data_IF_074259715730
#
_entry.id   IF_074259715730
#
_cell.length_a   1.000
_cell.length_b   1.000
_cell.length_c   1.000
_cell.angle_alpha   90.00
_cell.angle_beta   90.00
_cell.angle_gamma   90.00
#
_symmetry.space_group_name_H-M   'P 1'
#
loop_
_entity.id
_entity.type
_entity.pdbx_description
1 polymer ?
#
# COMPACT_ATOMS: atom_id res chain seq x y z
N UNK A 1 -36.08 51.02 48.84
CA UNK A 1 -36.22 50.02 48.24
C UNK A 1 -35.54 49.06 49.18
N UNK A 2 -35.99 47.76 49.73
CA UNK A 2 -34.82 47.65 50.88
C UNK A 2 -34.02 46.54 49.82
N UNK A 3 -33.49 45.63 51.06
CA UNK A 3 -32.22 44.66 51.04
C UNK A 3 -32.81 43.79 51.06
N UNK A 4 -32.04 42.44 50.80
CA UNK A 4 -32.56 40.86 51.24
C UNK A 4 -33.23 39.99 50.76
N UNK A 5 -32.94 38.73 51.17
CA UNK A 5 -31.99 38.20 51.68
C UNK A 5 -32.69 36.33 51.16
N UNK A 6 -31.44 35.65 51.46
CA UNK A 6 -31.24 33.81 50.88
C UNK A 6 -31.53 33.42 52.29
N UNK A 7 -32.65 32.27 52.16
CA UNK A 7 -32.67 31.06 52.86
C UNK A 7 -32.00 30.48 52.56
N UNK A 8 -31.15 29.35 53.59
CA UNK A 8 -30.60 28.35 53.25
C UNK A 8 -31.17 27.41 54.62
N UNK A 9 -31.75 26.22 54.49
CA UNK A 9 -32.03 25.06 55.34
C UNK A 9 -32.21 23.86 54.70
N UNK A 10 -30.80 23.22 55.01
CA UNK A 10 -30.86 22.09 56.00
C UNK A 10 -32.17 20.82 56.26
N UNK A 11 -31.12 19.85 55.95
CA UNK A 11 -31.13 18.80 57.04
C UNK A 11 -32.89 17.80 57.15
N UNK A 12 -33.01 16.48 57.30
CA UNK A 12 -32.08 15.72 57.82
C UNK A 12 -32.83 13.92 57.01
N UNK A 13 -31.38 12.67 57.78
CA UNK A 13 -31.75 11.56 57.14
C UNK A 13 -33.15 10.91 57.94
N UNK A 14 -33.24 9.99 57.03
CA UNK A 14 -33.37 8.30 57.75
C UNK A 14 -33.92 7.16 56.90
N UNK A 15 -32.90 6.22 57.22
CA UNK A 15 -32.99 5.23 57.49
C UNK A 15 -33.96 4.23 56.44
N UNK A 16 -33.50 3.52 55.21
CA UNK A 16 -32.68 1.70 55.57
C UNK A 16 -34.21 0.71 55.91
N UNK A 17 -33.95 -0.04 55.13
CA UNK A 17 -34.19 -1.66 55.23
C UNK A 17 -33.97 -2.34 54.26
N UNK A 18 -33.10 -3.44 54.85
CA UNK A 18 -32.78 -4.99 53.54
C UNK A 18 -34.07 -5.35 54.05
N UNK A 19 -34.94 -6.89 52.80
CA UNK A 19 -35.23 -8.21 53.04
C UNK A 19 -34.84 -8.70 52.16
N UNK A 20 -33.60 -9.98 51.47
CA UNK A 20 -33.97 -10.98 50.92
C UNK A 20 -35.25 -11.92 51.57
N UNK A 21 -35.80 -13.35 50.92
CA UNK A 21 -34.88 -14.11 50.78
C UNK A 21 -35.07 -15.61 49.65
N UNK A 22 -34.43 -16.10 49.11
CA UNK A 22 -34.65 -17.62 49.08
C UNK A 22 -35.77 -18.63 48.14
N UNK A 23 -35.52 -18.91 47.10
CA UNK A 23 -35.54 -20.35 46.61
C UNK A 23 -36.64 -21.33 45.88
N UNK A 24 -35.91 -22.34 44.89
CA UNK A 24 -36.33 -23.48 44.68
C UNK A 24 -37.04 -23.81 43.73
N UNK A 25 -36.91 -24.13 42.33
CA UNK A 25 -37.24 -25.67 42.10
C UNK A 25 -38.48 -25.55 41.27
N UNK A 26 -38.80 -26.55 39.90
CA UNK A 26 -37.80 -27.79 39.33
C UNK A 26 -38.13 -27.86 37.78
N UNK A 27 -36.89 -28.40 37.04
CA UNK A 27 -37.62 -29.35 35.64
C UNK A 27 -38.11 -28.91 34.49
N UNK A 28 -36.82 -29.37 33.78
CA UNK A 28 -37.13 -30.06 32.37
C UNK A 28 -38.17 -29.35 30.74
N UNK A 29 -37.77 -28.71 30.06
CA UNK A 29 -36.65 -30.03 28.84
C UNK A 29 -35.88 -29.24 27.66
N UNK A 30 -35.22 -30.22 27.13
CA UNK A 30 -34.06 -30.19 26.32
C UNK A 30 -33.76 -29.55 25.19
N UNK A 31 -33.45 -29.23 24.45
CA UNK A 31 -33.00 -29.64 22.56
C UNK A 31 -32.32 -27.62 22.40
N UNK A 32 -31.19 -27.44 21.49
CA UNK A 32 -30.13 -28.38 21.77
C UNK A 32 -29.16 -27.90 20.59
N UNK A 33 -27.99 -27.91 20.78
CA UNK A 33 -26.49 -27.32 19.87
C UNK A 33 -27.01 -26.07 19.37
N UNK A 34 -25.77 -24.87 18.78
CA UNK A 34 -24.22 -25.54 18.86
C UNK A 34 -23.46 -24.14 19.02
N UNK A 35 -22.93 -24.32 20.30
CA UNK A 35 -21.87 -23.11 20.32
C UNK A 35 -20.36 -23.26 19.59
N UNK A 36 -19.84 -22.32 18.78
CA UNK A 36 -18.44 -22.46 18.34
C UNK A 36 -17.46 -21.45 18.37
N UNK A 37 -16.61 -21.04 19.01
CA UNK A 37 -15.77 -19.92 19.21
C UNK A 37 -15.29 -19.96 17.74
N UNK A 38 -14.82 -18.52 17.19
CA UNK A 38 -13.69 -18.37 15.93
C UNK A 38 -12.71 -18.14 16.58
N UNK A 39 -11.71 -19.09 16.67
CA UNK A 39 -10.01 -19.05 16.58
C UNK A 39 -9.69 -18.21 15.40
N UNK A 40 -8.76 -16.82 15.46
CA UNK A 40 -7.95 -16.20 14.79
C UNK A 40 -6.68 -16.95 14.47
N UNK A 41 -6.94 -17.85 13.40
CA UNK A 41 -5.55 -17.90 12.87
C UNK A 41 -4.49 -17.04 12.46
N UNK A 42 -3.52 -16.80 13.22
CA UNK A 42 -2.54 -15.89 12.51
C UNK A 42 -1.23 -17.03 12.08
N UNK A 43 -1.32 -16.76 10.84
CA UNK A 43 0.11 -17.50 9.90
C UNK A 43 1.12 -16.36 9.82
N UNK A 44 2.25 -16.32 10.71
CA UNK A 44 3.68 -15.95 10.76
C UNK A 44 3.78 -16.63 8.72
N UNK A 45 4.90 -16.21 8.01
CA UNK A 45 5.47 -16.90 7.05
C UNK A 45 6.56 -15.68 6.51
N UNK A 46 7.74 -15.72 6.95
CA UNK A 46 9.25 -15.39 6.35
C UNK A 46 10.15 -15.55 6.83
N UNK A 47 10.94 -16.72 6.60
CA UNK A 47 11.86 -17.04 6.76
C UNK A 47 13.01 -17.21 5.43
N UNK A 48 13.76 -16.49 5.22
CA UNK A 48 15.27 -16.91 4.48
C UNK A 48 16.03 -18.02 4.74
N UNK A 49 16.64 -18.88 4.27
CA UNK A 49 17.75 -19.42 4.76
C UNK A 49 18.77 -19.62 3.71
N UNK A 50 20.01 -19.03 3.86
CA UNK A 50 21.35 -19.10 3.45
C UNK A 50 21.79 -19.41 5.09
N UNK A 51 22.61 -20.40 5.01
CA UNK A 51 24.14 -20.99 4.76
C UNK A 51 24.57 -22.71 4.79
N UNK A 52 26.24 -22.47 3.81
CA UNK A 52 26.75 -23.80 4.25
C UNK A 52 28.09 -23.58 5.51
N UNK A 53 27.98 -25.18 5.77
CA UNK A 53 29.12 -25.21 6.20
C UNK A 53 29.74 -26.69 5.70
N UNK A 54 30.77 -26.76 5.44
CA UNK A 54 31.40 -28.04 4.87
C UNK A 54 32.14 -28.85 6.37
N UNK A 55 32.70 -29.97 6.20
CA UNK A 55 33.71 -30.99 7.09
C UNK A 55 33.81 -32.20 6.40
N UNK A 56 35.62 -32.84 6.27
CA UNK A 56 36.00 -33.64 5.36
C UNK A 56 35.77 -35.29 6.15
N UNK A 57 36.41 -36.13 5.64
CA UNK A 57 37.80 -36.28 4.60
C UNK A 57 37.60 -37.67 4.17
N UNK A 58 38.25 -37.53 2.86
CA UNK A 58 39.44 -38.64 2.90
C UNK A 58 39.82 -40.00 2.37
N UNK A 59 40.61 -40.60 1.61
CA UNK A 59 41.19 -41.89 0.98
C UNK A 59 40.08 -42.57 0.09
N UNK A 60 40.25 -42.24 -0.98
CA UNK A 60 41.43 -42.74 -2.39
C UNK A 60 41.87 -44.53 -2.43
N UNK A 61 42.04 -44.98 -4.01
CA UNK A 61 42.87 -45.39 -4.84
C UNK A 61 42.14 -45.87 -6.08
N UNK A 62 43.01 -45.18 -6.48
CA UNK A 62 43.64 -45.88 -8.50
C UNK A 62 43.08 -46.98 -9.33
N UNK A 63 43.60 -47.00 -10.54
CA UNK A 63 43.76 -47.81 -11.30
C UNK A 63 42.82 -48.39 -12.37
N UNK A 64 42.27 -47.55 -13.61
CA UNK A 64 42.75 -48.35 -14.98
C UNK A 64 42.73 -49.87 -15.53
N UNK A 65 42.40 -49.47 -16.93
CA UNK A 65 42.15 -50.64 -17.90
C UNK A 65 41.79 -51.63 -18.11
N UNK A 66 41.49 -52.22 -19.16
CA UNK A 66 41.45 -53.59 -20.27
C UNK A 66 41.13 -55.29 -19.60
N UNK A 67 39.61 -55.58 -19.76
CA UNK A 67 39.36 -55.89 -21.54
C UNK A 67 38.71 -57.41 -21.52
N UNK A 68 38.48 -57.60 -22.89
CA UNK A 68 37.29 -58.64 -23.27
C UNK A 68 36.12 -58.85 -22.85
N UNK A 69 34.51 -59.83 -22.99
CA UNK A 69 34.42 -60.74 -24.46
C UNK A 69 33.89 -61.61 -24.12
N UNK A 70 32.29 -61.78 -24.35
CA UNK A 70 32.21 -62.57 -25.26
C UNK A 70 30.09 -62.00 -26.20
N UNK A 71 30.21 -62.14 -27.33
CA UNK A 71 28.97 -62.37 -28.28
C UNK A 71 27.79 -62.84 -27.34
N UNK A 72 26.77 -62.54 -27.15
CA UNK A 72 25.12 -62.68 -28.22
C UNK A 72 24.15 -62.17 -27.30
N UNK A 73 23.19 -61.51 -27.52
CA UNK A 73 21.90 -62.11 -29.10
C UNK A 73 21.24 -60.46 -29.37
N UNK A 74 21.18 -59.86 -30.51
CA UNK A 74 20.21 -59.41 -31.72
C UNK A 74 19.00 -59.11 -31.53
N UNK A 75 18.47 -58.01 -31.60
CA UNK A 75 18.35 -57.07 -32.22
C UNK A 75 18.38 -55.49 -31.20
N UNK A 76 17.72 -54.36 -31.48
CA UNK A 76 16.76 -53.85 -32.41
C UNK A 76 17.13 -52.02 -32.94
N UNK A 77 16.46 -51.56 -34.06
CA UNK A 77 16.60 -50.72 -34.55
C UNK A 77 16.10 -49.31 -33.78
N UNK A 78 17.11 -48.00 -33.40
CA UNK A 78 16.62 -46.40 -33.16
C UNK A 78 15.76 -46.43 -34.53
N UNK A 79 14.60 -45.18 -33.63
CA UNK A 79 14.01 -44.41 -34.84
C UNK A 79 14.21 -42.77 -34.33
N UNK A 80 14.83 -41.67 -34.73
CA UNK A 80 14.77 -40.60 -34.16
C UNK A 80 13.68 -40.18 -34.07
N UNK A 81 13.15 -39.43 -33.05
CA UNK A 81 11.83 -38.33 -33.45
C UNK A 81 12.67 -37.19 -33.43
N UNK A 82 11.90 -36.20 -34.67
CA UNK A 82 12.43 -35.09 -35.03
C UNK A 82 12.12 -33.80 -33.85
N UNK A 83 13.46 -32.75 -33.79
CA UNK A 83 12.73 -31.45 -33.00
C UNK A 83 11.61 -30.17 -34.10
N UNK A 84 10.92 -30.55 -33.40
CA UNK A 84 9.53 -29.48 -34.32
C UNK A 84 9.69 -28.26 -33.82
N UNK A 85 10.85 -27.51 -34.12
CA UNK A 85 10.96 -26.18 -33.54
C UNK A 85 10.24 -25.12 -34.83
N UNK A 86 8.64 -25.17 -34.41
CA UNK A 86 7.74 -24.40 -35.30
C UNK A 86 7.97 -23.06 -34.84
N UNK A 87 8.69 -22.48 -36.07
CA UNK A 87 8.84 -21.09 -36.33
C UNK A 87 7.56 -20.05 -36.41
N UNK A 88 7.31 -19.45 -35.13
CA UNK A 88 5.90 -18.81 -35.31
C UNK A 88 6.33 -17.52 -36.27
N UNK A 89 6.01 -17.49 -37.59
CA UNK A 89 6.58 -16.48 -38.16
C UNK A 89 5.11 -16.53 -39.09
N UNK A 90 4.17 -15.58 -38.06
CA UNK A 90 3.59 -14.77 -38.51
C UNK A 90 4.00 -13.70 -38.76
N UNK A 91 3.96 -12.92 -40.46
CA UNK A 91 3.81 -11.62 -41.01
C UNK A 91 2.16 -11.53 -40.71
N UNK A 92 1.71 -10.62 -39.86
CA UNK A 92 1.26 -9.54 -40.09
C UNK A 92 1.31 -8.62 -40.76
N UNK A 93 -0.01 -8.63 -41.96
CA UNK A 93 0.77 -7.30 -43.29
C UNK A 93 0.03 -6.30 -42.34
N UNK A 94 0.99 -5.19 -42.20
CA UNK A 94 0.44 -3.87 -41.59
C UNK A 94 -0.44 -3.04 -42.54
N UNK A 95 -0.65 -3.63 -43.43
CA UNK A 95 -1.67 -2.82 -44.66
C UNK A 95 -3.22 -3.35 -43.87
N UNK A 96 -3.55 -3.67 -43.36
CA UNK A 96 -4.90 -4.14 -42.75
C UNK A 96 -5.43 -4.09 -41.47
N UNK A 97 -4.64 -2.62 -40.64
CA UNK A 97 -5.32 -2.32 -39.74
C UNK A 97 -5.91 -0.93 -39.93
N UNK A 98 -5.82 -0.23 -40.83
CA UNK A 98 -6.65 1.08 -41.08
C UNK A 98 -8.06 0.97 -41.18
N UNK A 99 -8.26 0.34 -42.16
CA UNK A 99 -10.04 -0.33 -42.46
C UNK A 99 -10.79 -0.88 -40.83
N UNK A 100 -9.96 -1.45 -39.73
CA UNK A 100 -10.67 -1.88 -38.57
C UNK A 100 -10.91 -1.18 -37.71
N UNK A 101 -10.41 0.44 -37.90
CA UNK A 101 -10.61 1.42 -36.95
C UNK A 101 -11.33 2.55 -37.32
N UNK A 102 -12.14 2.35 -38.28
CA UNK A 102 -13.06 3.41 -38.75
C UNK A 102 -13.96 4.11 -38.08
N UNK A 103 -13.82 4.99 -37.25
CA UNK A 103 -14.73 5.67 -36.47
C UNK A 103 -16.17 5.66 -36.56
N UNK A 104 -16.73 5.44 -37.89
CA UNK A 104 -17.91 5.35 -37.74
C UNK A 104 -18.66 3.69 -37.24
N UNK A 105 -17.23 2.91 -36.31
CA UNK A 105 -17.70 2.12 -35.47
C UNK A 105 -17.48 2.95 -34.20
N UNK A 106 -18.41 1.93 -33.40
CA UNK A 106 -19.06 2.86 -31.79
C UNK A 106 -17.13 2.20 -31.28
N UNK A 107 -17.00 3.39 -29.97
CA UNK A 107 -15.95 3.29 -29.97
C UNK A 107 -15.47 1.81 -28.85
N UNK A 108 -16.14 1.17 -28.37
CA UNK A 108 -16.10 0.18 -27.58
C UNK A 108 -15.77 -0.73 -28.26
N UNK A 109 -15.99 -1.48 -29.64
CA UNK A 109 -15.67 -2.48 -30.38
C UNK A 109 -14.47 -2.15 -30.92
N UNK A 110 -13.74 -1.16 -31.15
CA UNK A 110 -12.63 -0.56 -31.83
C UNK A 110 -11.44 -0.78 -30.58
N UNK A 111 -11.93 -0.65 -29.31
CA UNK A 111 -11.15 -0.40 -28.32
C UNK A 111 -11.08 -2.34 -28.04
N UNK A 112 -12.11 -3.24 -27.88
CA UNK A 112 -11.99 -4.42 -27.84
C UNK A 112 -11.32 -5.20 -28.73
N UNK A 113 -11.47 -4.90 -29.75
CA UNK A 113 -10.92 -5.64 -31.29
C UNK A 113 -9.36 -5.12 -31.43
N UNK A 114 -9.22 -4.11 -30.72
CA UNK A 114 -7.46 -3.23 -30.14
C UNK A 114 -6.80 -4.30 -28.78
N UNK A 115 -7.39 -3.99 -27.71
CA UNK A 115 -7.18 -5.30 -26.61
C UNK A 115 -7.06 -6.80 -27.31
N UNK A 116 -7.75 -7.24 -27.99
CA UNK A 116 -7.65 -8.38 -28.38
C UNK A 116 -5.84 -8.09 -29.27
N UNK A 117 -6.09 -7.57 -30.45
CA UNK A 117 -4.25 -7.60 -31.18
C UNK A 117 -3.38 -7.08 -30.24
N UNK A 118 -3.19 -6.40 -29.50
CA UNK A 118 -2.28 -5.93 -28.31
C UNK A 118 -1.71 -7.23 -27.64
N UNK A 119 -2.93 -8.11 -27.07
CA UNK A 119 -2.93 -9.38 -26.34
C UNK A 119 -2.42 -10.34 -26.98
N UNK A 120 -2.67 -10.47 -28.23
CA UNK A 120 -2.29 -11.57 -29.43
C UNK A 120 -0.67 -11.49 -30.14
N UNK A 121 -0.49 -9.89 -30.23
CA UNK A 121 0.82 -9.50 -31.02
C UNK A 121 2.27 -9.63 -29.82
N UNK A 122 1.53 -9.03 -28.34
CA UNK A 122 3.09 -9.15 -27.28
C UNK A 122 2.92 -10.30 -26.43
N UNK A 123 3.97 -10.54 -25.32
CA UNK A 123 4.28 -11.12 -24.71
C UNK A 123 4.63 -10.58 -23.62
N UNK A 124 3.88 -11.04 -22.35
CA UNK A 124 3.31 -10.46 -21.15
C UNK A 124 3.68 -11.82 -20.12
N UNK A 125 4.51 -11.37 -18.95
CA UNK A 125 5.16 -12.27 -17.81
C UNK A 125 3.49 -12.48 -16.93
N UNK A 126 3.21 -13.07 -15.99
CA UNK A 126 2.07 -13.51 -15.21
C UNK A 126 1.85 -12.07 -14.68
N UNK A 127 2.69 -10.90 -14.19
CA UNK A 127 2.12 -9.62 -13.00
C UNK A 127 1.66 -8.76 -14.30
N UNK A 128 2.06 -8.18 -15.14
CA UNK A 128 1.98 -7.53 -16.26
C UNK A 128 0.95 -7.86 -16.88
N UNK A 129 0.40 -9.24 -17.08
CA UNK A 129 -1.07 -9.58 -17.88
C UNK A 129 -1.75 -9.88 -16.66
N UNK A 130 -1.92 -10.08 -15.12
CA UNK A 130 -2.82 -9.83 -14.46
C UNK A 130 -3.48 -8.45 -14.24
N UNK A 131 -2.37 -7.32 -14.32
CA UNK A 131 -2.48 -5.96 -14.14
C UNK A 131 -3.57 -5.66 -15.33
N UNK A 132 -2.61 -5.89 -16.39
CA UNK A 132 -3.88 -5.44 -17.55
C UNK A 132 -5.33 -5.82 -17.47
N UNK A 133 -5.59 -7.31 -17.00
CA UNK A 133 -6.90 -7.58 -17.24
C UNK A 133 -7.53 -7.08 -16.17
N UNK A 134 -6.95 -6.38 -14.80
CA UNK A 134 -7.69 -5.81 -13.36
C UNK A 134 -7.74 -4.20 -14.31
N UNK A 135 -7.31 -3.59 -15.10
CA UNK A 135 -7.41 -2.07 -15.76
C UNK A 135 -8.63 -2.67 -16.76
N UNK A 136 -8.49 -3.36 -17.56
CA UNK A 136 -10.10 -3.69 -18.63
C UNK A 136 -11.10 -4.31 -18.16
N UNK A 137 -10.67 -5.07 -17.01
CA UNK A 137 -11.99 -5.46 -16.07
C UNK A 137 -13.04 -3.76 -15.36
N UNK A 138 -11.81 -2.94 -14.78
CA UNK A 138 -12.18 -2.00 -14.30
C UNK A 138 -12.24 -0.86 -15.02
N UNK A 139 -12.04 -0.91 -16.26
CA UNK A 139 -12.65 0.18 -17.26
C UNK A 139 -13.94 -0.88 -18.40
N UNK A 140 -14.02 -1.49 -18.16
CA UNK A 140 -15.90 -2.38 -18.44
C UNK A 140 -15.67 -2.82 -19.97
N UNK A 141 -13.70 -3.19 -20.00
CA UNK A 141 -13.79 -3.86 -21.45
C UNK A 141 -13.95 -5.35 -21.52
N UNK A 142 -14.20 -5.97 -22.50
CA UNK A 142 -14.52 -7.35 -22.30
C UNK A 142 -13.33 -7.30 -22.75
N UNK A 143 -13.02 -9.13 -22.68
CA UNK A 143 -11.76 -9.76 -23.33
C UNK A 143 -12.12 -10.86 -24.25
N UNK A 144 -13.38 -11.13 -23.76
CA UNK A 144 -13.91 -12.61 -24.48
C UNK A 144 -14.82 -12.35 -25.67
N UNK A 145 -14.19 -12.97 -26.93
CA UNK A 145 -14.53 -12.99 -28.12
C UNK A 145 -16.08 -13.04 -28.42
N UNK A 146 -16.48 -14.12 -27.87
CA UNK A 146 -18.16 -14.36 -27.55
C UNK A 146 -19.01 -13.22 -28.06
N UNK A 147 -18.91 -12.55 -26.76
CA UNK A 147 -20.14 -11.16 -27.34
C UNK A 147 -20.11 -10.11 -28.68
N UNK A 148 -18.93 -10.07 -29.28
CA UNK A 148 -18.66 -9.50 -30.34
C UNK A 148 -19.41 -9.53 -31.60
N UNK A 149 -20.52 -10.34 -31.25
CA UNK A 149 -20.70 -10.83 -32.64
C UNK A 149 -22.56 -10.67 -33.02
N UNK A 150 -22.75 -9.99 -32.76
CA UNK A 150 -24.38 -9.17 -32.25
C UNK A 150 -24.37 -7.89 -32.93
N UNK A 151 -24.25 -7.44 -33.88
CA UNK A 151 -24.73 -5.67 -34.10
C UNK A 151 -26.01 -5.03 -33.85
N UNK A 152 -26.81 -5.86 -33.84
CA UNK A 152 -28.00 -6.05 -33.42
C UNK A 152 -28.28 -6.27 -32.23
N UNK A 153 -28.37 -6.01 -30.83
CA UNK A 153 -28.38 -6.33 -29.37
C UNK A 153 -28.76 -4.74 -28.95
N UNK A 154 -30.48 -4.78 -28.81
CA UNK A 154 -30.64 -3.26 -28.49
C UNK A 154 -30.78 -2.63 -26.86
N UNK A 155 -29.98 -3.58 -25.74
CA UNK A 155 -29.67 -3.38 -25.18
C UNK A 155 -28.42 -2.44 -24.48
N UNK A 156 -27.25 -2.73 -25.26
CA UNK A 156 -26.38 -2.16 -25.22
C UNK A 156 -26.48 -0.48 -25.52
N UNK A 157 -26.39 0.27 -24.99
CA UNK A 157 -26.19 2.13 -25.62
C UNK A 157 -24.28 1.94 -26.01
N UNK A 158 -24.91 2.14 -27.64
CA UNK A 158 -24.14 2.85 -28.77
C UNK A 158 -23.28 3.62 -27.63
N UNK A 159 -23.78 5.01 -27.24
CA UNK A 159 -22.97 5.93 -27.01
C UNK A 159 -22.42 5.69 -25.78
N UNK A 160 -21.24 5.14 -25.69
CA UNK A 160 -20.84 4.74 -24.15
C UNK A 160 -19.57 6.31 -24.30
N UNK A 161 -19.83 6.84 -23.64
CA UNK A 161 -18.58 8.13 -23.54
C UNK A 161 -17.28 7.43 -22.73
N UNK A 162 -16.00 7.75 -23.23
CA UNK A 162 -14.45 7.07 -22.56
C UNK A 162 -14.08 8.43 -21.99
N UNK A 163 -13.73 8.11 -20.67
CA UNK A 163 -13.09 9.08 -20.16
C UNK A 163 -11.66 7.98 -19.91
N UNK A 164 -10.53 7.49 -20.93
CA UNK A 164 -9.33 7.38 -20.29
C UNK A 164 -8.58 8.12 -18.78
N UNK A 165 -8.84 9.29 -18.85
CA UNK A 165 -7.51 10.00 -18.14
C UNK A 165 -8.54 9.52 -16.64
N UNK A 166 -10.07 9.81 -16.18
CA UNK A 166 -10.67 8.88 -15.25
C UNK A 166 -10.32 8.01 -14.93
N UNK A 167 -10.63 6.78 -16.18
CA UNK A 167 -10.25 5.48 -15.39
C UNK A 167 -8.15 4.83 -15.42
N UNK A 168 -7.92 5.93 -16.16
CA UNK A 168 -6.53 5.95 -15.70
C UNK A 168 -5.90 6.33 -14.14
N UNK A 169 -6.74 7.52 -13.75
CA UNK A 169 -6.70 7.88 -12.56
C UNK A 169 -7.16 7.11 -11.50
N UNK A 170 -8.07 7.10 -11.20
CA UNK A 170 -8.91 5.82 -10.38
C UNK A 170 -8.50 4.89 -9.85
N UNK A 171 -8.16 3.96 -11.08
CA UNK A 171 -7.05 2.72 -11.16
C UNK A 171 -5.38 2.74 -10.82
N UNK A 172 -5.11 3.76 -11.23
CA UNK A 172 -4.19 3.76 -10.59
C UNK A 172 -3.65 5.06 -9.01
N UNK A 173 -4.70 5.29 -8.41
CA UNK A 173 -4.53 5.71 -7.56
C UNK A 173 -6.19 5.58 -6.48
N UNK A 174 -6.56 4.58 -6.28
CA UNK A 174 -7.54 3.93 -5.64
C UNK A 174 -7.60 2.73 -5.54
N UNK A 175 -8.12 1.79 -6.93
CA UNK A 175 -8.65 0.75 -7.31
C UNK A 175 -7.36 -0.12 -7.04
N UNK A 176 -6.07 0.05 -7.12
CA UNK A 176 -5.02 -0.80 -7.40
C UNK A 176 -4.61 -0.86 -6.52
N UNK A 177 -4.48 -0.33 -5.15
CA UNK A 177 -4.43 0.16 -3.86
C UNK A 177 -5.05 -0.50 -3.07
N UNK A 178 -6.42 -0.44 -3.24
CA UNK A 178 -7.49 -1.52 -2.55
C UNK A 178 -8.17 -2.12 -2.86
N UNK A 179 -8.61 -2.30 -3.80
CA UNK A 179 -9.56 -3.70 -4.38
C UNK A 179 -8.93 -4.76 -5.07
N UNK A 180 -7.67 -4.11 -5.36
CA UNK A 180 -6.61 -5.81 -6.50
C UNK A 180 -6.48 -6.61 -5.91
N UNK A 181 -5.98 -6.81 -4.36
CA UNK A 181 -5.77 -7.71 -3.41
C UNK A 181 -3.97 -7.26 -3.56
N UNK A 182 -3.38 -6.77 -4.76
CA UNK A 182 -1.80 -6.69 -4.78
C UNK A 182 -1.18 -5.91 -3.60
N UNK A 183 -0.72 -7.20 -2.64
CA UNK A 183 0.47 -6.83 -1.75
C UNK A 183 2.23 -6.16 -2.28
N UNK A 184 2.27 -7.18 -3.01
CA UNK A 184 3.96 -6.75 -3.71
C UNK A 184 4.28 -5.39 -4.59
N UNK A 185 5.21 -4.88 -4.01
CA UNK A 185 5.95 -3.87 -4.92
C UNK A 185 5.98 -3.87 -6.30
N UNK A 186 6.28 -4.87 -6.93
CA UNK A 186 6.37 -5.41 -8.51
C UNK A 186 4.89 -4.65 -8.90
N UNK A 187 3.72 -4.50 -8.46
CA UNK A 187 2.51 -4.30 -9.21
C UNK A 187 2.52 -2.99 -9.58
N UNK A 188 3.02 -2.18 -7.92
CA UNK A 188 2.65 -1.27 -8.50
C UNK A 188 3.77 -0.13 -9.07
N UNK A 189 4.60 -1.19 -9.22
CA UNK A 189 5.98 -0.65 -9.84
C UNK A 189 5.49 -0.93 -11.56
N UNK A 190 5.22 -2.48 -12.24
CA UNK A 190 4.41 -2.74 -13.25
C UNK A 190 3.61 -2.14 -14.18
N UNK A 191 2.65 -1.56 -12.88
CA UNK A 191 1.08 -0.84 -13.53
C UNK A 191 1.19 0.14 -14.26
N UNK A 192 1.89 1.40 -13.94
CA UNK A 192 2.20 2.06 -14.84
C UNK A 192 2.75 1.95 -16.00
N UNK A 193 3.62 1.32 -16.02
CA UNK A 193 4.36 1.14 -17.70
C UNK A 193 3.31 0.39 -18.72
N UNK A 194 3.03 -0.54 -17.99
CA UNK A 194 1.75 -1.90 -18.72
C UNK A 194 0.60 -0.72 -19.42
N UNK A 195 0.05 0.07 -18.39
CA UNK A 195 -1.17 0.86 -19.17
C UNK A 195 -0.57 2.28 -20.27
N UNK A 196 0.66 2.63 -19.82
CA UNK A 196 0.82 3.69 -20.85
C UNK A 196 1.43 2.74 -22.05
N UNK A 197 2.22 1.54 -21.94
CA UNK A 197 2.29 0.73 -23.14
C UNK A 197 0.85 0.72 -24.00
N UNK A 198 0.00 0.42 -23.05
CA UNK A 198 -1.66 0.16 -24.21
C UNK A 198 -2.04 1.47 -24.73
N UNK A 199 -1.84 2.62 -23.76
CA UNK A 199 -2.71 3.71 -24.17
C UNK A 199 -1.28 4.07 -25.43
N UNK A 200 -0.45 3.98 -25.97
CA UNK A 200 0.36 4.42 -26.19
C UNK A 200 0.38 3.62 -28.04
N UNK A 201 -0.89 2.42 -27.47
CA UNK A 201 -0.66 1.49 -28.36
C UNK A 201 -1.71 1.99 -29.26
N UNK A 202 -3.38 2.07 -28.40
CA UNK A 202 -4.31 2.95 -29.01
C UNK A 202 -3.94 4.54 -29.62
N UNK A 203 -2.96 5.06 -29.70
CA UNK A 203 -2.85 6.08 -30.22
C UNK A 203 -2.06 5.86 -31.17
N UNK A 204 -0.92 5.09 -31.65
CA UNK A 204 -0.08 4.79 -32.47
C UNK A 204 -1.04 3.90 -34.08
N UNK A 205 -1.82 3.34 -33.26
CA UNK A 205 -3.32 2.39 -34.29
C UNK A 205 -4.17 3.70 -34.76
N UNK A 206 -4.55 4.88 -34.38
CA UNK A 206 -5.53 5.75 -34.38
C UNK A 206 -6.82 4.77 -33.96
N UNK A 207 -6.50 3.75 -33.11
CA UNK A 207 -8.16 3.32 -32.74
C UNK A 207 -9.71 4.29 -32.20
N UNK A 208 -8.98 5.37 -31.36
CA UNK A 208 -10.27 6.17 -31.22
C UNK A 208 -9.25 7.90 -31.37
N UNK A 209 -9.14 8.48 -32.63
CA UNK A 209 -8.34 9.35 -32.52
C UNK A 209 -9.44 10.70 -32.16
N UNK A 210 -10.61 10.11 -31.63
CA UNK A 210 -11.89 11.39 -31.08
C UNK A 210 -11.54 11.85 -29.75
N UNK A 211 -10.49 10.49 -28.90
CA UNK A 211 -10.06 10.52 -27.82
C UNK A 211 -9.04 10.72 -27.78
N UNK A 212 -8.19 11.48 -28.84
CA UNK A 212 -6.46 11.36 -28.50
C UNK A 212 -6.09 12.45 -27.59
N UNK A 213 -6.94 13.57 -27.37
CA UNK A 213 -6.17 14.67 -26.34
C UNK A 213 -6.28 13.94 -24.90
N UNK A 214 -7.04 13.54 -24.46
CA UNK A 214 -7.69 12.58 -23.42
C UNK A 214 -6.72 11.23 -23.48
N UNK A 215 -6.44 10.23 -24.11
CA UNK A 215 -5.32 9.73 -24.31
C UNK A 215 -4.28 10.46 -23.78
N UNK A 216 -3.85 11.56 -24.52
CA UNK A 216 -2.58 12.14 -23.94
C UNK A 216 -2.47 12.42 -22.37
N UNK A 217 -3.72 12.47 -21.89
CA UNK A 217 -3.59 13.30 -20.68
C UNK A 217 -4.11 11.98 -19.71
N UNK A 218 -4.30 10.96 -20.19
CA UNK A 218 -4.14 9.12 -19.56
C UNK A 218 -2.65 9.16 -19.34
N UNK A 219 -2.19 9.30 -20.54
CA UNK A 219 -0.91 8.80 -20.85
C UNK A 219 -0.10 9.90 -19.85
N UNK A 220 0.10 10.79 -19.26
CA UNK A 220 1.02 11.96 -18.59
C UNK A 220 0.59 11.51 -17.18
N UNK A 221 -0.58 10.50 -16.51
CA UNK A 221 -1.22 10.19 -15.05
C UNK A 221 -0.40 8.99 -15.48
N UNK A 222 0.03 8.29 -16.53
CA UNK A 222 0.34 7.21 -16.34
C UNK A 222 2.24 7.19 -16.12
N UNK A 223 2.27 8.28 -16.49
CA UNK A 223 3.90 8.79 -16.44
C UNK A 223 4.06 8.63 -14.81
N UNK A 224 3.40 10.25 -14.22
CA UNK A 224 3.44 10.42 -12.90
C UNK A 224 3.45 9.42 -11.97
N UNK A 225 2.80 8.12 -12.31
CA UNK A 225 2.31 7.01 -11.54
C UNK A 225 3.52 6.41 -11.72
N UNK A 226 4.62 6.32 -12.60
CA UNK A 226 5.97 5.57 -12.41
C UNK A 226 6.72 6.31 -11.09
N UNK A 227 6.87 7.45 -11.03
CA UNK A 227 7.22 8.03 -9.74
C UNK A 227 6.40 7.84 -8.43
N UNK A 228 5.51 7.99 -8.41
CA UNK A 228 4.63 8.30 -7.22
C UNK A 228 3.44 7.33 -6.71
N UNK A 229 3.33 6.11 -7.64
CA UNK A 229 2.55 4.96 -7.22
C UNK A 229 3.24 3.95 -6.14
N UNK A 230 4.49 3.78 -6.07
CA UNK A 230 4.96 2.79 -5.56
C UNK A 230 5.48 3.58 -4.25
N UNK A 231 5.96 5.27 -4.08
CA UNK A 231 5.88 5.70 -2.81
C UNK A 231 4.70 6.33 -1.67
N UNK A 232 3.24 5.76 -2.84
CA UNK A 232 2.17 5.56 -1.95
C UNK A 232 2.38 4.66 -1.70
N UNK A 233 2.40 3.20 -1.98
CA UNK A 233 2.62 2.03 -1.16
C UNK A 233 2.97 1.62 -0.41
N UNK A 234 4.83 1.96 -0.58
CA UNK A 234 5.77 2.27 0.46
C UNK A 234 5.13 2.96 1.83
N UNK A 235 4.64 4.01 1.58
CA UNK A 235 4.21 5.02 2.68
C UNK A 235 2.90 4.51 3.18
N UNK A 236 2.10 3.50 2.65
CA UNK A 236 0.90 2.84 3.17
C UNK A 236 1.21 1.46 4.14
N UNK A 237 2.53 0.88 3.94
CA UNK A 237 3.14 0.06 4.42
C UNK A 237 3.94 0.36 5.67
N UNK A 238 4.80 1.09 5.49
CA UNK A 238 5.39 1.70 7.05
C UNK A 238 5.07 2.77 7.91
N UNK A 239 4.14 3.35 7.03
CA UNK A 239 3.44 4.69 8.33
C UNK A 239 3.02 4.34 9.44
N UNK A 240 3.08 4.83 10.48
CA UNK A 240 3.40 5.81 10.82
C UNK A 240 4.89 6.30 10.66
N UNK A 241 5.76 5.13 10.68
CA UNK A 241 7.04 5.50 10.84
C UNK A 241 7.27 5.59 12.05
N UNK A 242 9.05 5.21 12.62
CA UNK A 242 9.28 4.87 13.85
C UNK A 242 9.37 6.41 14.94
N UNK A 243 9.57 7.19 14.18
CA UNK A 243 9.63 8.53 15.21
C UNK A 243 8.30 8.96 15.33
N UNK A 244 7.39 9.02 13.83
CA UNK A 244 5.67 9.14 15.01
C UNK A 244 5.05 7.87 15.61
N UNK A 245 5.36 6.90 15.91
CA UNK A 245 5.34 5.43 16.59
C UNK A 245 5.82 6.24 17.60
N UNK A 246 7.27 6.48 18.09
CA UNK A 246 7.49 7.28 19.34
C UNK A 246 6.66 8.10 20.19
N UNK A 247 6.62 9.03 19.48
CA UNK A 247 5.48 10.43 19.52
C UNK A 247 4.14 9.83 20.67
N UNK A 248 3.11 8.71 19.80
CA UNK A 248 2.30 7.97 19.93
C UNK A 248 2.27 7.26 21.12
N UNK A 249 3.30 6.49 21.51
CA UNK A 249 3.53 5.57 22.52
C UNK A 249 3.51 6.17 23.77
N UNK A 250 4.84 7.64 23.58
CA UNK A 250 4.81 8.58 24.73
C UNK A 250 4.45 9.85 25.16
N UNK A 251 3.52 10.29 24.38
CA UNK A 251 2.34 11.30 24.27
C UNK A 251 1.30 11.43 24.38
N UNK A 252 0.29 10.54 23.43
CA UNK A 252 -0.79 10.47 22.89
C UNK A 252 -1.15 10.26 21.74
N UNK A 253 -1.98 8.96 21.65
CA UNK A 253 -2.29 8.40 20.18
C UNK A 253 -2.39 6.68 20.63
N UNK A 254 -2.54 5.67 19.29
CA UNK A 254 -3.43 4.60 19.26
C UNK A 254 -2.33 3.28 19.24
N UNK A 255 -0.85 3.76 19.96
CA UNK A 255 0.21 3.21 20.78
C UNK A 255 0.27 3.39 22.32
N UNK A 256 -0.24 5.18 22.35
CA UNK A 256 -0.48 5.12 23.91
C UNK A 256 -1.01 4.26 25.28
N UNK A 257 -0.45 3.70 26.18
CA UNK A 257 -0.65 2.87 27.32
C UNK A 257 -0.60 1.30 26.42
N UNK A 258 0.12 1.18 25.64
CA UNK A 258 -0.47 -0.08 24.90
C UNK A 258 0.61 -1.18 25.91
N UNK A 259 1.66 -0.84 26.33
CA UNK A 259 2.87 -1.10 27.07
C UNK A 259 2.48 -1.41 28.55
N UNK A 260 1.96 -0.80 29.35
CA UNK A 260 1.60 -0.68 30.68
C UNK A 260 1.14 -1.95 31.27
N UNK A 261 0.43 -3.01 30.36
CA UNK A 261 0.75 -4.15 30.76
C UNK A 261 0.95 -5.65 29.61
N UNK A 262 2.03 -5.17 29.55
CA UNK A 262 2.41 -6.12 28.03
C UNK A 262 2.20 -7.46 28.44
N UNK A 263 1.71 -8.29 27.56
CA UNK A 263 1.31 -9.44 27.20
C UNK A 263 1.46 -9.99 25.99
N UNK A 264 2.30 -11.29 25.29
CA UNK A 264 2.53 -11.87 26.51
C UNK A 264 4.09 -11.40 27.32
N UNK A 265 4.83 -10.80 26.47
CA UNK A 265 6.02 -9.81 26.64
C UNK A 265 6.31 -8.72 26.33
N UNK A 266 7.39 -7.71 26.39
CA UNK A 266 7.54 -6.44 25.74
C UNK A 266 7.92 -6.57 24.54
N UNK A 267 8.80 -7.43 24.52
CA UNK A 267 9.46 -7.64 22.83
C UNK A 267 8.26 -8.30 22.13
N UNK A 268 7.35 -8.97 22.44
CA UNK A 268 6.44 -9.53 21.47
C UNK A 268 5.22 -8.04 20.97
N UNK A 269 4.74 -7.11 21.63
CA UNK A 269 4.32 -6.13 21.60
C UNK A 269 5.23 -4.89 20.47
N UNK A 270 6.79 -4.90 20.93
CA UNK A 270 7.49 -4.38 20.37
C UNK A 270 7.52 -4.52 19.00
N UNK A 271 7.48 -6.36 18.68
CA UNK A 271 7.80 -6.86 17.33
C UNK A 271 6.53 -6.51 16.45
N UNK A 272 5.27 -6.68 17.23
CA UNK A 272 3.93 -6.42 16.73
C UNK A 272 3.66 -4.77 16.10
N UNK A 273 4.02 -4.37 16.86
CA UNK A 273 4.12 -2.52 16.60
C UNK A 273 5.54 -2.07 15.80
N UNK A 274 6.25 -2.74 15.82
CA UNK A 274 7.56 -2.23 15.16
C UNK A 274 8.51 -1.12 15.67
N UNK A 275 7.98 -1.09 17.47
CA UNK A 275 9.37 0.09 17.82
C UNK A 275 9.28 -0.66 19.21
N UNK A 276 10.45 -0.83 20.21
CA UNK A 276 10.62 -0.63 21.17
C UNK A 276 10.31 0.27 22.62
N UNK A 277 9.44 0.41 23.32
CA UNK A 277 9.59 2.00 24.29
C UNK A 277 11.03 2.54 24.63
N UNK A 278 12.06 1.76 24.68
CA UNK A 278 13.23 1.72 24.88
C UNK A 278 13.54 2.69 23.51
N UNK A 279 13.64 2.55 22.02
CA UNK A 279 14.18 3.02 21.10
C UNK A 279 13.44 4.44 20.74
N UNK A 280 11.84 4.24 21.73
CA UNK A 280 11.03 5.42 20.92
C UNK A 280 11.53 6.51 21.69
N UNK A 281 11.89 6.44 23.49
CA UNK A 281 12.80 7.36 24.24
C UNK A 281 13.90 7.33 23.93
N UNK A 282 15.04 7.41 23.32
CA UNK A 282 16.28 6.88 22.57
C UNK A 282 15.94 8.49 21.51
N UNK A 283 14.79 7.53 20.35
CA UNK A 283 14.33 8.51 19.52
C UNK A 283 14.52 10.17 19.66
N UNK A 284 12.95 10.17 20.61
CA UNK A 284 13.14 11.14 21.13
C UNK A 284 14.02 12.38 21.76
N UNK A 285 14.19 11.81 22.63
CA UNK A 285 15.59 12.34 23.71
C UNK A 285 16.69 13.02 22.98
N UNK A 286 16.99 12.29 21.25
CA UNK A 286 18.21 12.45 20.26
C UNK A 286 17.45 13.72 19.27
N UNK A 287 15.99 14.10 18.97
CA UNK A 287 15.41 15.25 18.44
C UNK A 287 14.52 16.15 19.42
N UNK A 288 14.65 16.10 20.36
CA UNK A 288 14.13 17.27 21.62
C UNK A 288 15.29 17.29 22.61
N UNK A 289 15.95 16.59 23.04
CA UNK A 289 16.96 16.78 23.96
C UNK A 289 16.77 16.16 25.08
N UNK A 290 17.67 15.36 26.26
CA UNK A 290 17.36 14.60 27.35
C UNK A 290 16.07 14.49 27.68
N UNK A 291 15.68 15.93 28.26
CA UNK A 291 14.34 15.83 29.34
C UNK A 291 13.07 16.02 28.11
N UNK A 292 13.22 15.39 27.32
CA UNK A 292 12.20 15.29 26.13
C UNK A 292 10.32 15.06 27.27
N UNK A 293 10.85 14.06 27.68
CA UNK A 293 9.55 13.39 28.29
C UNK A 293 9.34 13.83 29.56
N UNK A 294 9.63 14.74 30.26
CA UNK A 294 9.13 15.79 31.20
C UNK A 294 9.00 17.27 30.84
N UNK A 295 9.09 17.77 29.52
CA UNK A 295 9.22 19.03 28.70
C UNK A 295 8.14 18.24 28.03
N UNK A 296 7.54 17.62 27.19
CA UNK A 296 6.35 17.48 25.91
C UNK A 296 5.12 16.66 26.43
N UNK A 297 4.67 17.22 26.11
CA UNK A 297 3.10 16.84 26.33
C UNK A 297 1.94 16.97 25.01
N UNK A 298 1.02 15.88 24.75
CA UNK A 298 -0.12 16.05 23.84
C UNK A 298 -1.01 17.37 24.24
N UNK A 299 -1.33 18.36 23.23
CA UNK A 299 -2.25 19.36 23.13
C UNK A 299 -3.36 18.78 22.49
N UNK A 300 -4.46 18.15 23.34
CA UNK A 300 -5.62 17.61 22.91
C UNK A 300 -6.78 18.46 22.46
N UNK A 301 -6.80 19.21 23.04
CA UNK A 301 -7.90 20.60 22.29
C UNK A 301 -7.16 20.61 20.80
N UNK A 302 -6.26 20.40 20.29
CA UNK A 302 -5.68 21.05 19.18
C UNK A 302 -5.36 19.16 17.88
N UNK A 303 -5.77 18.29 18.21
CA UNK A 303 -5.58 17.22 17.79
C UNK A 303 -6.68 16.81 16.68
N UNK A 304 -6.16 16.28 15.78
CA UNK A 304 -7.28 15.75 14.76
C UNK A 304 -7.75 14.65 14.31
N UNK A 305 -8.65 14.07 14.09
CA UNK A 305 -8.97 12.44 13.57
C UNK A 305 -9.92 12.32 12.39
N UNK A 306 -9.07 11.33 11.57
CA UNK A 306 -9.58 11.02 10.30
C UNK A 306 -9.21 11.78 9.24
N UNK A 307 -8.59 12.44 9.04
CA UNK A 307 -8.54 13.95 8.48
C UNK A 307 -7.50 13.53 6.86
N UNK A 308 -8.20 14.06 6.01
CA UNK A 308 -7.36 13.68 4.66
C UNK A 308 -7.01 14.96 4.57
N UNK A 309 -5.49 15.03 4.55
CA UNK A 309 -4.17 16.55 3.82
C UNK A 309 -3.55 15.94 2.69
N UNK A 310 -3.53 17.44 1.48
CA UNK A 310 -2.19 17.57 1.06
C UNK A 310 -1.45 18.01 1.27
N UNK A 311 0.12 17.14 0.50
CA UNK A 311 1.06 17.85 1.18
C UNK A 311 1.45 18.90 0.23
N UNK A 312 1.58 20.29 0.64
CA UNK A 312 1.10 21.80 -0.20
C UNK A 312 3.23 21.60 -0.79
N UNK A 313 4.22 20.82 0.16
CA UNK A 313 5.62 21.75 0.18
C UNK A 313 6.52 20.16 1.03
N UNK A 314 7.54 20.15 0.73
CA UNK A 314 8.87 19.45 1.32
C UNK A 314 9.51 20.34 2.00
N UNK A 315 10.10 20.44 3.41
CA UNK A 315 11.22 21.09 3.52
C UNK A 315 12.38 20.65 3.34
N UNK A 316 13.37 21.92 2.55
CA UNK A 316 14.60 20.72 2.17
C UNK A 316 15.35 20.52 3.73
N UNK A 317 16.09 19.45 3.59
CA UNK A 317 16.91 18.69 4.93
C UNK A 317 17.98 20.08 5.27
N UNK A 318 18.40 20.45 6.24
CA UNK A 318 19.15 21.58 6.72
C UNK A 318 20.66 21.07 6.22
N UNK A 319 21.13 21.86 5.75
CA UNK A 319 22.47 21.52 5.07
C UNK A 319 24.05 21.24 6.05
N UNK A 320 24.25 19.89 6.11
CA UNK A 320 25.37 19.42 7.20
C UNK A 320 25.94 20.31 7.30
N UNK A 321 26.05 21.66 8.32
CA UNK A 321 27.02 22.64 8.22
C UNK A 321 28.45 21.33 9.43
N UNK A 322 29.48 21.42 8.24
CA UNK A 322 30.86 20.12 7.83
C UNK A 322 31.38 21.17 9.34
N UNK A 323 31.06 20.80 10.52
CA UNK A 323 32.20 21.45 11.83
C UNK A 323 33.57 20.95 11.41
N UNK A 324 34.19 21.87 10.74
CA UNK A 324 35.71 21.44 10.49
C UNK A 324 36.77 20.73 12.19
N UNK A 325 36.21 20.45 13.10
CA UNK A 325 36.99 20.03 14.25
C UNK A 325 37.97 18.73 13.83
N UNK A 326 39.29 19.15 13.82
CA UNK A 326 40.29 18.21 13.72
C UNK A 326 40.87 17.73 15.24
N UNK A 327 40.82 16.27 15.58
CA UNK A 327 41.46 16.28 16.31
C UNK A 327 41.31 14.35 16.26
N UNK A 328 42.46 13.85 16.15
CA UNK A 328 42.70 12.07 16.50
C UNK A 328 41.71 11.37 17.09
N UNK A 329 41.87 10.20 16.62
CA UNK A 329 41.74 8.34 16.72
C UNK A 329 41.84 8.15 18.02
N UNK A 330 40.34 7.68 17.89
CA UNK A 330 40.25 6.20 18.51
C UNK A 330 39.85 5.23 17.86
N UNK A 331 40.16 3.81 16.97
CA UNK A 331 39.30 3.31 16.34
C UNK A 331 38.27 2.39 17.51
N UNK A 332 36.86 2.23 17.81
CA UNK A 332 36.11 1.78 18.08
C UNK A 332 35.36 1.83 16.99
N UNK A 333 35.02 0.56 16.75
CA UNK A 333 34.05 -0.51 15.94
C UNK A 333 33.00 -0.46 16.48
N UNK A 334 32.12 0.09 17.47
CA UNK A 334 30.97 0.11 17.94
C UNK A 334 29.58 0.13 17.02
N UNK A 335 28.20 -0.17 17.83
CA UNK A 335 27.49 -0.74 16.54
C UNK A 335 26.69 0.33 16.35
N UNK A 336 27.05 1.56 16.94
CA UNK A 336 26.45 2.68 17.02
C UNK A 336 26.10 3.73 15.81
N UNK A 337 26.89 3.46 14.68
CA UNK A 337 26.60 4.05 13.48
C UNK A 337 25.39 4.81 12.88
N UNK A 338 24.18 3.99 13.00
CA UNK A 338 22.78 4.30 12.69
C UNK A 338 22.57 5.37 13.45
N UNK A 339 22.86 5.33 14.66
CA UNK A 339 22.69 6.72 15.95
C UNK A 339 23.13 8.20 15.69
N UNK A 340 24.10 7.85 15.17
CA UNK A 340 24.60 9.46 14.57
C UNK A 340 24.29 10.77 13.64
N UNK A 341 22.61 9.51 12.46
CA UNK A 341 22.70 10.50 11.50
C UNK A 341 21.04 11.00 11.58
N UNK A 342 20.21 10.04 12.59
CA UNK A 342 18.54 10.15 12.82
C UNK A 342 18.19 11.47 12.88
N UNK A 343 17.35 11.79 11.63
CA UNK A 343 16.78 13.61 11.54
C UNK A 343 15.33 13.30 11.17
N UNK A 344 14.70 14.69 11.83
CA UNK A 344 13.71 14.17 10.95
C UNK A 344 13.37 15.38 9.51
N UNK A 345 12.43 14.79 8.94
CA UNK A 345 12.04 16.01 7.69
C UNK A 345 10.79 16.88 8.34
N UNK A 346 10.85 17.77 7.38
CA UNK A 346 9.28 18.49 7.68
C UNK A 346 8.26 18.50 6.36
N UNK A 347 7.61 18.94 6.59
CA UNK A 347 6.51 18.78 5.07
C UNK A 347 5.08 19.36 5.84
N UNK A 348 5.14 20.51 5.16
CA UNK A 348 3.86 21.90 5.09
C UNK A 348 2.05 20.98 4.44
N UNK A 349 1.44 20.86 5.17
CA UNK A 349 0.27 20.14 4.51
C UNK A 349 -0.80 21.15 5.48
N UNK A 350 -1.81 20.93 4.45
CA UNK A 350 -2.94 21.13 4.21
C UNK A 350 -4.10 20.77 4.03
N UNK A 351 -5.19 20.50 5.04
CA UNK A 351 -7.06 19.83 4.86
C UNK A 351 -7.36 19.86 3.47
N UNK A 352 -7.32 18.45 2.96
CA UNK A 352 -8.23 18.48 1.30
C UNK A 352 -9.34 19.02 1.05
N UNK A 353 -10.53 18.87 1.63
CA UNK A 353 -11.60 19.39 1.57
C UNK A 353 -12.07 21.00 1.85
N UNK A 354 -10.74 21.32 3.03
CA UNK A 354 -11.14 23.07 3.01
C UNK A 354 -9.63 23.78 2.29
N UNK A 355 -9.96 24.31 1.04
CA UNK A 355 -8.75 25.06 0.57
C UNK A 355 -8.22 26.27 1.00
N UNK A 356 -8.78 26.58 1.70
CA UNK A 356 -8.60 28.22 2.33
C UNK A 356 -8.30 27.48 3.67
N UNK A 357 -8.11 26.31 4.63
CA UNK A 357 -7.32 26.00 5.84
C UNK A 357 -6.05 26.45 6.08
N UNK A 358 -6.26 26.94 6.92
CA UNK A 358 -4.34 27.21 7.69
C UNK A 358 -3.17 25.91 7.49
N UNK A 359 -2.68 25.73 6.82
CA UNK A 359 -1.41 24.76 7.02
C UNK A 359 -0.79 24.65 8.12
N UNK A 360 -0.38 23.39 8.02
CA UNK A 360 0.41 23.24 9.50
C UNK A 360 1.58 22.33 9.36
N UNK A 361 2.88 22.04 9.88
CA UNK A 361 4.04 21.46 9.74
C UNK A 361 3.65 20.17 10.25
N UNK A 362 4.06 19.04 9.63
CA UNK A 362 4.22 17.94 10.18
C UNK A 362 5.71 17.35 9.94
N UNK A 363 5.85 16.18 11.50
CA UNK A 363 7.68 15.68 11.07
C UNK A 363 7.34 14.07 10.53
N UNK A 364 8.43 13.58 9.99
CA UNK A 364 8.52 12.46 9.62
C UNK A 364 9.89 11.73 10.00
N UNK A 365 10.32 11.11 10.47
CA UNK A 365 10.94 10.21 10.54
C UNK A 365 12.23 9.46 9.46
N UNK A 366 13.41 9.51 9.24
CA UNK A 366 14.22 9.07 8.04
C UNK A 366 14.01 8.02 7.27
N UNK A 367 13.32 6.79 8.10
CA UNK A 367 12.66 5.67 7.53
C UNK A 367 11.26 5.82 6.03
N UNK A 368 10.63 7.52 6.54
CA UNK A 368 9.53 7.34 5.80
C UNK A 368 10.12 8.79 4.62
N UNK A 369 10.38 9.76 5.47
CA UNK A 369 11.04 11.47 4.61
C UNK A 369 11.14 11.08 2.96
N UNK A 370 11.96 9.98 2.37
CA UNK A 370 11.70 9.38 1.06
C UNK A 370 10.46 10.01 0.07
N UNK A 371 9.78 9.03 0.87
CA UNK A 371 8.46 8.85 -0.18
C UNK A 371 7.65 9.86 -0.38
N UNK A 372 7.24 10.76 0.84
CA UNK A 372 5.58 11.81 0.68
C UNK A 372 6.41 13.22 -0.03
N UNK A 373 5.38 13.28 -1.28
CA UNK A 373 6.20 14.03 -2.32
C UNK A 373 4.55 14.91 -2.09
N UNK A 374 4.65 16.24 -2.84
CA UNK A 374 4.01 17.67 -3.43
C UNK A 374 2.50 16.82 -3.99
N UNK A 375 1.56 17.40 -3.40
CA UNK A 375 0.36 17.04 -3.96
C UNK A 375 -0.19 15.37 -3.43
N UNK A 376 0.55 14.60 -2.99
CA UNK A 376 -0.04 13.53 -2.54
C UNK A 376 -0.93 13.88 -1.60
N UNK A 377 -1.88 12.85 -1.27
CA UNK A 377 -2.78 13.09 0.18
C UNK A 377 -2.54 11.85 1.18
N UNK A 378 -2.85 12.48 2.41
CA UNK A 378 -2.51 11.35 3.39
C UNK A 378 -3.90 11.26 4.47
N UNK A 379 -4.60 10.15 4.55
CA UNK A 379 -5.95 10.46 5.84
C UNK A 379 -5.09 9.37 6.79
N UNK A 380 -5.27 10.19 7.88
CA UNK A 380 -4.76 10.01 8.97
C UNK A 380 -5.05 10.56 10.38
N UNK A 381 -4.93 10.38 11.58
CA UNK A 381 -5.22 11.09 12.93
C UNK A 381 -3.74 11.94 13.10
N UNK A 382 -3.82 13.51 13.36
CA UNK A 382 -2.58 14.29 13.25
C UNK A 382 -3.24 14.69 15.26
N UNK A 383 -1.30 14.42 15.73
CA UNK A 383 -1.10 14.82 17.16
C UNK A 383 -0.65 15.79 17.71
N UNK A 384 -0.70 16.91 17.94
CA UNK A 384 0.29 17.94 18.40
C UNK A 384 0.87 17.92 19.96
N UNK A 385 2.73 18.40 19.83
CA UNK A 385 3.11 18.61 20.95
C UNK A 385 3.28 19.70 21.34
N UNK A 386 3.43 19.89 22.88
CA UNK A 386 3.22 21.40 23.60
C UNK A 386 4.83 22.44 22.86
N UNK A 387 5.71 22.20 22.33
CA UNK A 387 6.53 22.44 21.72
C UNK A 387 6.37 23.13 20.04
N UNK A 388 4.79 22.77 19.33
CA UNK A 388 4.37 23.14 18.36
C UNK A 388 4.03 22.03 17.57
N UNK A 389 5.48 20.92 17.35
CA UNK A 389 5.45 20.22 16.41
C UNK A 389 4.16 18.91 16.41
N UNK A 390 4.23 18.85 15.21
CA UNK A 390 2.96 17.76 14.70
C UNK A 390 3.43 16.50 14.48
N UNK A 391 2.58 15.26 14.53
CA UNK A 391 2.87 14.17 14.14
C UNK A 391 1.75 13.08 14.00
N UNK A 392 2.09 12.70 12.37
CA UNK A 392 0.11 11.78 12.02
C UNK A 392 0.35 10.54 13.12
N UNK A 393 -0.69 9.67 13.09
CA UNK A 393 -0.65 8.39 13.19
C UNK A 393 -1.96 7.95 13.06
N UNK A 394 -2.05 6.65 13.19
CA UNK A 394 -2.97 5.62 12.63
C UNK A 394 -3.38 5.91 10.85
N UNK A 395 -2.54 5.91 10.08
CA UNK A 395 -2.60 6.10 8.74
C UNK A 395 -3.53 5.33 7.73
N UNK A 396 -4.58 5.71 7.30
CA UNK A 396 -5.66 4.68 6.78
C UNK A 396 -5.29 4.81 5.47
N UNK A 397 -5.31 5.67 4.46
CA UNK A 397 -4.86 5.96 3.35
C UNK A 397 -3.84 6.97 2.93
N UNK A 398 -2.94 6.63 1.76
CA UNK A 398 -1.77 7.58 1.09
C UNK A 398 -2.84 7.55 -0.33
N UNK A 399 -2.86 8.72 -1.02
CA UNK A 399 -3.01 8.70 -2.62
C UNK A 399 -2.14 9.17 -3.42
N UNK A 400 -1.76 9.01 -3.93
CA UNK A 400 -1.13 10.34 -5.38
C UNK A 400 -1.60 11.50 -6.10
N UNK A 401 -0.76 12.59 -6.39
CA UNK A 401 -1.20 13.65 -6.57
C UNK A 401 -2.21 13.87 -7.72
N UNK A 402 -2.07 12.61 -8.58
CA UNK A 402 -3.27 12.63 -9.54
C UNK A 402 -4.53 11.69 -9.24
N UNK A 403 -4.31 11.64 -7.96
CA UNK A 403 -5.89 11.09 -7.09
C UNK A 403 -7.51 11.75 -7.89
N UNK A 404 -8.28 11.57 -7.98
CA UNK A 404 -9.64 11.86 -7.98
C UNK A 404 -10.73 11.18 -7.12
N UNK A 405 -11.26 11.65 -6.26
CA UNK A 405 -12.41 10.66 -5.75
C UNK A 405 -13.42 10.07 -6.96
N UNK A 406 -13.60 8.74 -6.76
CA UNK A 406 -14.84 8.57 -7.02
C UNK A 406 -16.42 9.21 -6.64
N UNK A 407 -17.55 9.19 -7.94
CA UNK A 407 -18.37 10.03 -7.77
C UNK A 407 -19.21 8.71 -7.33
N UNK A 408 -19.89 8.69 -5.61
CA UNK A 408 -20.14 7.60 -5.06
C UNK A 408 -22.07 7.73 -5.71
N UNK A 409 -22.51 8.80 -7.16
CA UNK A 409 -23.78 8.79 -7.72
C UNK A 409 -24.80 7.94 -8.24
N UNK A 410 -24.30 6.48 -8.24
CA UNK A 410 -24.25 5.52 -8.92
C UNK A 410 -25.07 4.41 -7.46
N UNK A 411 -25.22 4.55 -7.00
CA UNK A 411 -25.05 3.35 -5.35
C UNK A 411 -26.68 3.87 -5.37
N UNK A 412 -27.75 4.24 -5.60
CA UNK A 412 -29.03 4.78 -5.41
C UNK A 412 -29.96 4.40 -6.41
N UNK A 413 -30.06 2.50 -6.74
CA UNK A 413 -31.22 2.69 -7.39
C UNK A 413 -31.39 1.16 -7.02
#
# INVERSE_FOLDING_TARGET
METQEIPHIDNNDNEVEKTNDTNDKDKDKVIGENSNETEVIIENSNKSITENTDEEAVEDKTNAAEGQGTVTVVPTKKKKKKKNKKKRERLLNESDDDEVYDPSTPVKYRVERAVQKYKATRMFDGTSNQILSSYFHFGGISEDTTLCASEDDPMIPNDMEVDFTYTVKVYLSSYIMNETGYVKEDAFREAPIVIESFLNYLVRRQVCPEYLEDMHQAIKVAQLAKEELLNCKLLTQDAPGKFNKACSLLFGGELYGRFDNPYPSEDSLALLFGIHPEEAEQILKKIFGNNALDELTEVKEACKSGLTVEIIKVNELPESTTANDTTNDTEDENDDDWLRSYYIREFEVREFETPDAEPFTIAVGPDLAPYPMVGMLINADFHRLSNGFWYWDNTIYVYPSYYTKQDDSDSEE
#
